data_IF_145751059517
#
_entry.id   IF_145751059517
#
_cell.length_a   1.000
_cell.length_b   1.000
_cell.length_c   1.000
_cell.angle_alpha   90.00
_cell.angle_beta   90.00
_cell.angle_gamma   90.00
#
_symmetry.space_group_name_H-M   'P 1'
#
loop_
_entity.id
_entity.type
_entity.pdbx_description
1 polymer ?
#
# COMPACT_ATOMS: atom_id res chain seq x y z
N UNK A 1 -0.53 7.79 10.03
CA UNK A 1 -1.18 6.71 9.91
C UNK A 1 -1.31 5.99 10.93
N UNK A 2 -0.39 5.77 11.42
CA UNK A 2 -0.29 4.54 13.28
C UNK A 2 -0.92 6.01 13.67
N UNK A 3 -0.26 6.81 14.07
CA UNK A 3 -0.87 7.80 15.16
C UNK A 3 -2.12 8.27 14.98
N UNK A 4 -3.07 7.98 13.75
CA UNK A 4 -4.15 8.42 13.77
C UNK A 4 -5.12 7.04 13.85
N UNK A 5 -5.13 5.94 14.07
CA UNK A 5 -5.43 5.03 14.66
C UNK A 5 -5.64 4.77 16.38
N UNK A 6 -4.53 5.91 17.08
CA UNK A 6 -4.26 5.76 18.54
C UNK A 6 -6.16 5.73 19.12
N UNK A 7 -5.92 5.38 20.10
CA UNK A 7 -7.33 5.18 20.92
C UNK A 7 -9.07 4.33 20.17
N UNK A 8 -8.35 4.24 18.90
CA UNK A 8 -9.44 3.57 17.97
C UNK A 8 -9.57 1.79 18.20
N UNK A 9 -10.05 1.02 17.41
CA UNK A 9 -10.25 -0.37 17.41
C UNK A 9 -10.02 -1.16 16.31
N UNK A 10 -9.18 -0.55 15.50
CA UNK A 10 -8.01 -0.77 14.56
C UNK A 10 -6.89 -0.96 14.78
N UNK A 11 -6.04 -1.47 14.71
CA UNK A 11 -4.63 -1.03 15.32
C UNK A 11 -3.40 -2.17 14.14
N UNK A 12 -2.18 -1.74 14.19
CA UNK A 12 -1.37 -2.37 13.53
C UNK A 12 -0.30 -3.11 14.18
N UNK A 13 -1.02 -4.96 13.77
CA UNK A 13 -0.04 -5.85 14.65
C UNK A 13 1.56 -5.67 14.20
N UNK A 14 2.32 -6.00 14.99
CA UNK A 14 3.86 -6.16 14.72
C UNK A 14 3.82 -7.10 14.00
N UNK A 15 4.90 -7.24 13.17
CA UNK A 15 5.36 -8.31 12.76
C UNK A 15 6.15 -9.59 13.27
N UNK A 16 5.69 -10.70 13.32
CA UNK A 16 6.83 -11.64 13.67
C UNK A 16 8.28 -11.81 12.77
N UNK A 17 8.82 -12.42 13.83
CA UNK A 17 10.59 -12.67 13.12
C UNK A 17 10.47 -13.30 11.72
N UNK A 18 10.04 -14.15 11.94
CA UNK A 18 10.35 -14.76 10.14
C UNK A 18 9.02 -14.12 8.84
N UNK A 19 8.36 -12.82 9.52
CA UNK A 19 7.70 -12.31 8.51
C UNK A 19 8.53 -11.07 7.99
N UNK A 20 9.11 -10.36 9.33
CA UNK A 20 9.57 -9.43 9.22
C UNK A 20 11.20 -10.09 8.12
N UNK A 21 11.61 -10.75 8.44
CA UNK A 21 12.99 -11.62 7.62
C UNK A 21 12.62 -11.49 6.13
N UNK A 22 11.41 -12.82 5.45
CA UNK A 22 10.44 -12.38 4.81
C UNK A 22 10.75 -11.14 3.81
N UNK A 23 9.95 -9.84 4.64
CA UNK A 23 10.34 -8.43 4.10
C UNK A 23 11.22 -7.88 3.81
N UNK A 24 12.32 -7.79 4.61
CA UNK A 24 13.59 -7.27 4.74
C UNK A 24 14.25 -8.44 3.48
N UNK A 25 14.03 -9.90 3.03
CA UNK A 25 14.84 -10.04 2.06
C UNK A 25 14.62 -8.97 0.50
N UNK A 26 13.35 -8.65 0.45
CA UNK A 26 13.00 -8.48 -0.76
C UNK A 26 13.47 -6.27 -0.81
N UNK A 27 14.03 -6.06 -0.04
CA UNK A 27 14.58 -4.49 0.29
C UNK A 27 15.50 -4.24 0.40
N UNK A 28 16.09 -2.88 0.18
CA UNK A 28 17.66 -2.81 0.41
C UNK A 28 18.16 -2.72 2.00
N UNK A 29 19.21 -2.68 2.21
CA UNK A 29 19.80 -2.60 3.63
C UNK A 29 19.30 -1.64 4.36
N UNK A 30 19.12 -0.64 4.17
CA UNK A 30 18.72 1.00 5.10
C UNK A 30 17.02 1.28 5.41
N UNK A 31 16.30 0.06 4.77
CA UNK A 31 14.78 0.19 5.04
C UNK A 31 14.06 -0.80 6.63
N UNK A 32 13.77 -0.13 7.30
CA UNK A 32 13.33 -0.78 8.50
C UNK A 32 11.63 -1.15 8.13
N UNK A 33 12.00 -2.52 8.69
CA UNK A 33 10.96 -3.47 8.48
C UNK A 33 10.18 -3.36 9.64
N UNK A 34 8.52 -2.62 9.72
CA UNK A 34 8.09 -2.82 10.40
C UNK A 34 6.08 -2.78 9.70
N UNK A 35 5.34 -2.40 10.89
CA UNK A 35 3.64 -2.02 10.15
C UNK A 35 3.17 -0.78 11.05
N UNK A 36 3.20 0.26 9.66
CA UNK A 36 3.19 0.48 8.51
C UNK A 36 4.92 0.27 8.07
N UNK A 37 4.80 -0.30 6.78
CA UNK A 37 6.21 -0.23 5.92
C UNK A 37 5.94 1.07 5.17
N UNK A 38 7.04 1.44 5.23
CA UNK A 38 7.94 1.95 4.38
C UNK A 38 8.87 1.56 3.75
N UNK A 39 8.74 1.39 2.25
CA UNK A 39 9.60 0.64 1.78
C UNK A 39 10.35 1.52 0.87
N UNK A 40 10.12 2.65 1.25
CA UNK A 40 11.35 3.62 0.61
C UNK A 40 10.98 3.86 -0.98
N UNK A 41 11.33 5.30 -1.87
CA UNK A 41 11.52 5.17 -2.86
C UNK A 41 12.62 4.40 -4.29
N UNK A 42 13.06 4.09 -2.98
CA UNK A 42 14.29 2.74 -3.87
C UNK A 42 14.06 2.00 -4.79
N UNK A 43 12.92 1.27 -4.49
CA UNK A 43 12.17 0.22 -5.99
C UNK A 43 10.98 0.89 -6.53
N UNK A 44 10.76 2.22 -6.03
CA UNK A 44 9.85 2.90 -6.99
C UNK A 44 10.05 2.75 -8.17
N UNK A 45 9.09 2.54 -9.25
CA UNK A 45 9.02 2.18 -10.64
C UNK A 45 9.74 1.19 -11.26
N UNK A 46 10.10 -0.10 -10.25
CA UNK A 46 9.74 -0.92 -10.50
C UNK A 46 9.10 -2.24 -10.19
N UNK A 47 8.33 -2.46 -11.00
CA UNK A 47 7.25 -3.18 -10.89
C UNK A 47 7.14 -4.66 -10.60
N UNK A 48 8.00 -5.07 -10.64
CA UNK A 48 8.79 -6.43 -10.18
C UNK A 48 9.46 -6.81 -8.82
N UNK A 49 9.91 -5.47 -8.75
CA UNK A 49 10.71 -5.37 -7.12
C UNK A 49 9.69 -4.84 -6.21
N UNK A 50 8.97 -4.15 -6.30
CA UNK A 50 7.29 -3.59 -5.88
C UNK A 50 6.57 -4.65 -5.22
N UNK A 51 6.43 -5.48 -6.52
CA UNK A 51 5.82 -6.97 -6.28
C UNK A 51 6.01 -7.57 -5.38
N UNK A 52 7.33 -8.32 -5.33
CA UNK A 52 7.97 -8.92 -4.37
C UNK A 52 7.82 -8.61 -2.96
N UNK A 53 7.83 -6.77 -3.33
CA UNK A 53 7.65 -6.67 -1.08
C UNK A 53 6.39 -6.59 -1.05
N UNK A 54 5.61 -5.97 -1.80
CA UNK A 54 4.17 -5.80 -1.78
C UNK A 54 3.34 -7.41 -1.16
N UNK A 55 4.50 -8.35 -1.95
CA UNK A 55 3.85 -9.92 -2.13
C UNK A 55 4.30 -10.24 -0.56
N UNK A 56 5.48 -10.50 0.25
CA UNK A 56 6.20 -10.70 1.04
C UNK A 56 5.32 -9.95 2.19
N UNK A 57 4.59 -8.48 2.21
CA UNK A 57 4.62 -7.96 3.55
C UNK A 57 2.40 -8.49 3.44
N UNK A 58 1.98 -8.33 2.39
CA UNK A 58 0.46 -9.15 2.25
C UNK A 58 0.31 -10.60 2.79
N UNK A 59 1.24 -11.05 2.56
CA UNK A 59 1.41 -12.58 3.46
C UNK A 59 1.24 -12.91 4.51
N UNK A 60 1.43 -11.84 5.41
CA UNK A 60 1.15 -11.21 7.13
C UNK A 60 -0.02 -11.64 7.32
N UNK A 61 -1.30 -12.37 6.52
CA UNK A 61 -2.16 -12.77 7.27
C UNK A 61 -3.12 -11.39 7.64
N UNK A 62 -3.38 -10.37 7.19
CA UNK A 62 -3.68 -8.77 7.77
C UNK A 62 -5.47 -9.06 7.37
N UNK A 63 -6.05 -8.60 8.30
CA UNK A 63 -7.49 -8.20 7.78
C UNK A 63 -7.61 -7.12 6.66
N UNK A 64 -6.94 -6.39 6.43
CA UNK A 64 -6.90 -5.18 5.38
C UNK A 64 -5.50 -4.72 5.21
N UNK A 65 -5.18 -5.19 3.77
CA UNK A 65 -4.11 -4.13 3.39
C UNK A 65 -4.38 -3.02 2.89
N UNK A 66 -3.63 -1.89 3.77
CA UNK A 66 -3.55 -0.47 2.65
C UNK A 66 -2.44 0.16 2.61
N UNK A 67 -2.69 0.48 1.29
CA UNK A 67 -1.53 1.14 0.55
C UNK A 67 -2.12 2.52 0.86
N UNK A 68 -0.55 3.09 1.45
CA UNK A 68 -1.24 4.72 0.90
C UNK A 68 -0.73 5.24 -0.34
N UNK A 69 -1.08 6.17 -1.30
CA UNK A 69 -0.94 5.92 -2.94
C UNK A 69 -1.89 7.59 -3.32
N UNK A 70 -0.34 8.70 -3.14
CA UNK A 70 -0.97 10.08 -3.47
C UNK A 70 -0.75 10.13 -5.18
N UNK A 71 -2.22 10.19 -5.78
CA UNK A 71 -2.10 10.14 -7.57
C UNK A 71 -1.63 11.66 -7.53
N UNK A 72 -0.95 11.97 -8.47
CA UNK A 72 -0.30 13.37 -9.05
C UNK A 72 -1.34 13.95 -9.39
N UNK A 73 -2.04 14.93 -9.72
CA UNK A 73 -2.30 15.94 -10.71
C UNK A 73 -1.98 15.53 -12.14
N UNK A 74 -2.82 15.38 -13.02
CA UNK A 74 -2.54 14.76 -14.53
C UNK A 74 -2.44 16.05 -15.58
N UNK A 75 -2.82 17.33 -15.15
CA UNK A 75 -2.42 18.56 -16.00
C UNK A 75 -0.92 19.15 -15.42
N UNK A 76 0.01 18.33 -14.35
CA UNK A 76 1.10 18.88 -14.48
C UNK A 76 2.58 17.61 -14.09
N UNK A 77 1.71 16.41 -14.08
CA UNK A 77 2.68 15.50 -13.69
C UNK A 77 1.97 14.22 -14.69
N UNK A 78 2.78 13.14 -14.84
CA UNK A 78 2.56 11.59 -15.73
C UNK A 78 2.66 11.01 -14.07
N UNK A 79 0.88 10.06 -14.63
CA UNK A 79 0.94 8.95 -13.41
C UNK A 79 1.32 7.83 -13.39
N UNK A 80 2.13 7.80 -14.70
CA UNK A 80 2.23 6.09 -15.47
C UNK A 80 2.74 5.78 -14.08
N UNK A 81 3.68 6.27 -13.51
CA UNK A 81 4.46 5.51 -12.11
C UNK A 81 3.36 4.89 -11.48
N UNK A 82 2.64 5.58 -10.65
CA UNK A 82 1.50 5.10 -9.08
C UNK A 82 0.47 4.12 -10.10
N UNK A 83 0.68 4.06 -11.50
CA UNK A 83 -0.04 2.61 -11.66
C UNK A 83 0.64 1.56 -11.76
N UNK A 84 1.62 1.87 -11.62
CA UNK A 84 2.70 0.66 -11.76
C UNK A 84 3.08 -0.10 -10.51
N UNK A 85 2.96 0.95 -9.48
CA UNK A 85 2.91 0.51 -7.60
C UNK A 85 1.53 -0.15 -7.34
N UNK A 86 0.15 0.79 -8.04
CA UNK A 86 -0.74 0.10 -8.17
C UNK A 86 -1.24 -1.39 -8.60
N UNK A 87 -0.65 -1.51 -9.69
CA UNK A 87 -0.15 -3.03 -10.58
C UNK A 87 0.19 -3.85 -9.34
N UNK A 88 1.10 -3.24 -8.92
CA UNK A 88 2.56 -4.33 -7.91
C UNK A 88 1.72 -4.73 -7.16
N UNK A 89 0.54 -3.79 -6.00
CA UNK A 89 -0.48 -4.00 -4.97
C UNK A 89 -1.66 -5.22 -5.75
N UNK A 90 -1.80 -4.61 -6.42
CA UNK A 90 -3.07 -5.85 -6.74
C UNK A 90 -2.65 -6.78 -6.98
N UNK A 91 -1.69 -6.78 -7.88
CA UNK A 91 -0.69 -8.56 -8.05
C UNK A 91 -0.40 -9.40 -6.71
N UNK A 92 -0.27 -8.44 -5.94
CA UNK A 92 -0.09 -8.77 -4.41
C UNK A 92 -1.13 -9.36 -3.57
N UNK A 93 -2.10 -8.21 -3.45
CA UNK A 93 -3.23 -8.83 -2.95
C UNK A 93 -4.41 -10.35 -3.44
N UNK A 94 -3.85 -10.37 -4.92
CA UNK A 94 -4.56 -11.44 -5.48
C UNK A 94 -3.51 -12.50 -5.50
N UNK A 95 -2.56 -12.77 -5.27
CA UNK A 95 -1.61 -13.93 -4.84
C UNK A 95 -1.76 -14.41 -3.78
N UNK A 96 -2.50 -13.47 -2.82
CA UNK A 96 -2.07 -13.89 -1.39
C UNK A 96 -3.81 -14.16 -0.83
N UNK A 97 -5.06 -13.66 -1.69
CA UNK A 97 -5.99 -13.38 -1.72
C UNK A 97 -6.74 -12.81 -0.83
N UNK A 98 -5.71 -11.95 -0.88
CA UNK A 98 -6.78 -10.81 0.58
C UNK A 98 -6.87 -9.52 0.27
N UNK A 99 -7.41 -8.73 0.94
CA UNK A 99 -8.45 -7.94 1.24
C UNK A 99 -7.25 -6.21 0.71
N UNK A 100 -7.79 -5.94 -0.19
CA UNK A 100 -6.86 -4.43 -0.03
C UNK A 100 -7.64 -3.07 -0.24
N UNK A 101 -6.89 -2.11 0.17
CA UNK A 101 -7.48 -0.71 -0.24
C UNK A 101 -6.17 0.30 -0.37
N UNK A 102 -6.88 1.77 -0.96
CA UNK A 102 -5.79 2.59 -1.75
C UNK A 102 -6.35 3.81 -0.88
N UNK A 103 -5.32 4.17 -0.03
CA UNK A 103 -5.55 5.39 1.07
C UNK A 103 -4.56 6.74 0.37
N UNK A 104 -5.36 8.03 0.08
CA UNK A 104 -4.75 9.20 0.11
C UNK A 104 -4.52 9.92 0.96
N UNK A 105 -3.53 10.41 1.42
CA UNK A 105 -3.18 11.13 2.51
C UNK A 105 -3.69 12.61 2.41
N UNK A 106 -4.33 13.40 1.40
CA UNK A 106 -5.19 14.19 0.88
C UNK A 106 -5.95 13.57 -0.14
N UNK A 107 -7.22 13.73 0.39
CA UNK A 107 -8.72 13.63 -0.22
C UNK A 107 -8.70 13.83 -1.95
N UNK A 108 -8.01 14.97 -2.53
CA UNK A 108 -7.92 15.65 -3.56
C UNK A 108 -7.07 14.46 -4.03
N UNK A 109 -6.19 13.83 -3.77
CA UNK A 109 -5.13 12.65 -4.56
C UNK A 109 -5.58 11.27 -4.86
N UNK A 110 -6.94 11.33 -4.89
CA UNK A 110 -7.33 10.42 -5.66
C UNK A 110 -9.00 10.56 -6.03
N UNK A 111 -8.00 10.69 -7.77
CA UNK A 111 -9.35 11.67 -8.48
C UNK A 111 -10.43 10.31 -8.48
N UNK A 112 -11.87 11.10 -8.55
CA UNK A 112 -12.94 10.36 -8.41
C UNK A 112 -13.25 9.35 -9.63
N UNK A 113 -12.55 9.59 -10.68
CA UNK A 113 -12.70 9.15 -12.08
C UNK A 113 -11.50 7.81 -12.36
N UNK A 114 -11.10 7.70 -11.20
CA UNK A 114 -10.28 6.59 -10.67
C UNK A 114 -10.63 5.19 -9.90
N UNK A 115 -11.84 5.73 -9.21
CA UNK A 115 -12.40 5.07 -7.95
C UNK A 115 -13.33 3.93 -8.24
N UNK A 116 -14.09 3.96 -9.55
CA UNK A 116 -15.07 2.61 -10.30
C UNK A 116 -13.68 1.98 -10.49
N UNK A 117 -12.70 2.45 -11.12
CA UNK A 117 -11.89 1.42 -11.79
C UNK A 117 -11.30 0.54 -10.47
N UNK A 118 -10.65 1.42 -9.20
CA UNK A 118 -10.00 0.91 -8.14
C UNK A 118 -10.99 -0.19 -7.75
N UNK A 119 -12.34 -0.29 -7.76
CA UNK A 119 -13.46 -1.07 -6.87
C UNK A 119 -13.48 -2.12 -7.63
N UNK A 120 -13.49 -2.13 -9.18
CA UNK A 120 -13.77 -3.11 -10.36
C UNK A 120 -12.56 -4.25 -9.97
N UNK A 121 -11.29 -3.52 -9.76
CA UNK A 121 -10.15 -4.26 -9.27
C UNK A 121 -10.12 -5.10 -7.86
N UNK A 122 -10.90 -4.91 -7.22
CA UNK A 122 -11.37 -5.09 -6.04
C UNK A 122 -10.77 -4.63 -4.76
N UNK A 123 -10.51 -3.38 -5.01
CA UNK A 123 -9.65 -2.37 -4.41
C UNK A 123 -10.66 -1.25 -3.60
N UNK A 124 -10.85 -1.15 -2.55
CA UNK A 124 -11.56 0.19 -2.01
C UNK A 124 -11.02 1.24 -2.20
N UNK A 125 -11.46 2.19 -2.31
CA UNK A 125 -10.68 4.06 -2.23
C UNK A 125 -11.13 4.61 -0.97
N UNK A 126 -10.55 5.23 -0.36
CA UNK A 126 -10.23 5.68 1.12
C UNK A 126 -9.73 6.65 0.69
N UNK A 127 -10.30 7.98 1.27
CA UNK A 127 -10.00 9.22 0.70
C UNK A 127 -9.96 10.20 2.04
N UNK A 128 -8.46 9.38 2.61
CA UNK A 128 -7.79 9.99 3.84
C UNK A 128 -7.40 9.51 4.89
N UNK A 129 -6.18 9.30 5.55
CA UNK A 129 -6.19 8.86 6.40
C UNK A 129 -6.79 8.82 8.10
N UNK A 130 -7.41 9.69 8.06
CA UNK A 130 -8.49 9.77 9.33
C UNK A 130 -9.16 9.02 9.45
N UNK A 131 -9.95 9.00 7.95
CA UNK A 131 -11.45 8.43 7.38
C UNK A 131 -11.21 6.89 6.87
N UNK A 132 -9.72 6.53 7.09
CA UNK A 132 -9.32 4.89 6.76
C UNK A 132 -9.48 4.68 8.22
N UNK A 133 -9.24 5.36 9.26
CA UNK A 133 -8.95 4.14 10.77
C UNK A 133 -10.40 3.87 11.39
#
# INVERSE_FOLDING_TARGET
MADSAEGRWVHFPALTAEHRAHVKSTLGPLVAVANPLDYHTFIWNNEPAMTATFTAMVSGGFDLNMLVLDFPRPDRCSDVDWWATLRAFEAALKTNRAQGAIVSSLPENLPEEYTAGLMARGMVPLFGISEAM
#
